data_IF_110187663929
#
_entry.id   IF_110187663929
#
_cell.length_a   1.000
_cell.length_b   1.000
_cell.length_c   1.000
_cell.angle_alpha   90.00
_cell.angle_beta   90.00
_cell.angle_gamma   90.00
#
_symmetry.space_group_name_H-M   'P 1'
#
loop_
_entity.id
_entity.type
_entity.pdbx_description
1 polymer ?
#
# COMPACT_ATOMS: atom_id res chain seq x y z
N UNK A 1 2.92 -0.53 -23.19
CA UNK A 1 4.04 -1.88 -22.62
C UNK A 1 3.26 -1.86 -21.63
N UNK A 2 2.31 -3.46 -21.84
CA UNK A 2 1.69 -4.24 -20.89
C UNK A 2 2.88 -4.82 -20.20
N UNK A 3 2.78 -4.80 -19.02
CA UNK A 3 4.15 -4.96 -17.85
C UNK A 3 2.77 -6.45 -17.37
N UNK A 4 4.14 -7.20 -18.03
CA UNK A 4 4.18 -8.59 -17.36
C UNK A 4 3.75 -8.77 -15.80
N UNK A 5 2.78 -9.16 -15.16
CA UNK A 5 2.48 -9.05 -13.66
C UNK A 5 2.58 -10.60 -13.00
N UNK A 6 2.90 -11.00 -13.89
CA UNK A 6 3.08 -12.75 -13.77
C UNK A 6 4.42 -13.76 -13.25
N UNK A 7 5.08 -13.21 -13.91
CA UNK A 7 6.57 -13.27 -13.37
C UNK A 7 7.50 -11.82 -12.69
N UNK A 8 7.59 -11.74 -11.47
CA UNK A 8 8.13 -10.88 -10.84
C UNK A 8 9.46 -10.97 -10.77
N UNK A 9 10.56 -11.75 -10.94
CA UNK A 9 11.49 -11.95 -11.11
C UNK A 9 12.85 -11.25 -12.20
N UNK A 10 12.02 -11.14 -13.10
CA UNK A 10 12.45 -10.58 -14.51
C UNK A 10 12.06 -9.58 -15.15
N UNK A 11 10.93 -8.43 -14.36
CA UNK A 11 10.71 -7.39 -14.74
C UNK A 11 11.72 -6.12 -14.07
N UNK A 12 11.89 -4.92 -14.94
CA UNK A 12 12.43 -4.43 -14.96
C UNK A 12 12.19 -3.14 -13.10
N UNK A 13 10.89 -2.72 -12.99
CA UNK A 13 10.23 -2.38 -12.26
C UNK A 13 11.37 -3.04 -10.33
N UNK A 14 11.09 -4.42 -10.41
CA UNK A 14 11.71 -5.25 -9.24
C UNK A 14 13.13 -4.42 -9.05
N UNK A 15 13.64 -4.70 -10.09
CA UNK A 15 15.28 -4.11 -10.10
C UNK A 15 15.12 -2.53 -9.51
N UNK A 16 14.46 -2.09 -9.97
CA UNK A 16 14.49 -0.04 -9.70
C UNK A 16 14.07 -0.34 -8.22
N UNK A 17 12.92 -1.31 -7.97
CA UNK A 17 12.68 -0.85 -6.53
C UNK A 17 13.66 -1.77 -5.15
N UNK A 18 14.48 -2.74 -6.02
CA UNK A 18 15.43 -3.18 -5.21
C UNK A 18 16.87 -2.41 -5.21
N UNK A 19 17.33 -1.58 -6.56
CA UNK A 19 18.31 -0.71 -5.81
C UNK A 19 17.42 0.41 -5.06
N UNK A 20 16.44 0.91 -5.27
CA UNK A 20 16.09 1.88 -4.61
C UNK A 20 15.85 1.71 -2.94
N UNK A 21 15.80 0.44 -2.54
CA UNK A 21 16.06 0.25 -1.41
C UNK A 21 17.25 -0.11 -0.24
N UNK A 22 18.02 -0.93 -1.71
CA UNK A 22 19.58 -0.81 -1.60
C UNK A 22 20.24 0.34 -0.84
N UNK A 23 19.71 1.55 -1.90
CA UNK A 23 20.12 3.04 -1.50
C UNK A 23 19.26 3.72 -0.80
N UNK A 24 18.58 3.10 0.39
CA UNK A 24 17.59 3.43 1.41
C UNK A 24 17.11 5.07 0.56
N UNK A 25 16.60 4.82 -0.35
CA UNK A 25 15.48 5.43 -1.24
C UNK A 25 14.23 5.51 -0.87
N UNK A 26 13.90 5.04 0.46
CA UNK A 26 12.78 4.97 1.00
C UNK A 26 11.13 5.16 0.22
N UNK A 27 11.24 6.79 -0.32
CA UNK A 27 10.18 7.11 -0.55
C UNK A 27 9.67 6.84 -2.15
N UNK A 28 10.90 6.81 -3.06
CA UNK A 28 10.65 6.52 -4.56
C UNK A 28 10.43 4.84 -4.36
N UNK A 29 11.04 4.24 -3.57
CA UNK A 29 10.62 2.46 -3.78
C UNK A 29 8.75 2.82 -3.15
N UNK A 30 8.33 3.39 -2.16
CA UNK A 30 7.23 3.32 -2.20
C UNK A 30 6.18 4.27 -3.26
N UNK A 31 6.89 5.17 -4.00
CA UNK A 31 6.13 5.88 -4.80
C UNK A 31 5.75 5.06 -6.16
N UNK A 32 7.51 4.27 -6.28
CA UNK A 32 7.43 2.77 -7.51
C UNK A 32 6.36 1.99 -6.80
N UNK A 33 6.73 1.54 -5.83
CA UNK A 33 5.11 0.66 -5.57
C UNK A 33 4.02 1.02 -5.87
N UNK A 34 3.73 2.13 -5.54
CA UNK A 34 1.92 1.96 -5.50
C UNK A 34 1.55 2.70 -6.85
N UNK A 35 2.98 3.21 -7.66
CA UNK A 35 2.36 3.56 -9.12
C UNK A 35 2.35 2.40 -9.72
N UNK A 36 3.40 1.39 -9.97
CA UNK A 36 2.99 0.14 -10.42
C UNK A 36 2.24 -1.06 -9.85
N UNK A 37 1.51 -1.40 -8.77
CA UNK A 37 0.60 -1.94 -8.24
C UNK A 37 1.51 -3.64 -8.35
N UNK A 38 2.87 -3.52 -8.21
CA UNK A 38 3.60 -5.08 -8.28
C UNK A 38 4.14 -5.40 -7.04
N UNK A 39 3.95 -4.44 -6.07
CA UNK A 39 4.47 -5.07 -4.74
C UNK A 39 4.02 -4.48 -3.77
N UNK A 40 3.56 -5.49 -3.08
CA UNK A 40 2.89 -4.68 -1.61
C UNK A 40 3.67 -4.51 -0.02
N UNK A 41 4.37 -3.54 -0.13
CA UNK A 41 5.09 -3.64 1.32
C UNK A 41 4.30 -3.26 2.15
N UNK A 42 4.04 -3.96 3.45
CA UNK A 42 3.00 -4.60 4.45
C UNK A 42 4.11 -4.18 5.47
N UNK A 43 4.84 -3.70 5.54
CA UNK A 43 5.87 -2.67 6.71
C UNK A 43 5.33 -1.26 6.50
N UNK A 44 5.47 -0.60 5.39
CA UNK A 44 5.12 0.29 4.88
C UNK A 44 3.53 1.04 5.16
N UNK A 45 2.28 -0.21 4.69
CA UNK A 45 1.14 0.03 5.10
C UNK A 45 1.05 0.15 6.39
N UNK A 46 1.55 -0.85 7.22
CA UNK A 46 1.36 -0.80 8.98
C UNK A 46 1.74 0.31 9.62
N UNK A 47 2.81 0.70 8.68
CA UNK A 47 3.63 1.95 9.46
C UNK A 47 2.58 3.51 8.78
N UNK A 48 1.97 3.45 8.12
CA UNK A 48 0.76 4.49 7.49
C UNK A 48 -0.59 4.13 8.49
N UNK A 49 -0.78 3.13 8.63
CA UNK A 49 -2.12 3.26 9.96
C UNK A 49 -1.64 3.72 11.00
N UNK A 50 -0.69 3.25 11.69
CA UNK A 50 0.22 3.44 13.09
C UNK A 50 0.20 5.00 12.98
N UNK A 51 0.20 6.27 11.87
CA UNK A 51 0.49 6.89 11.71
C UNK A 51 -1.03 7.70 11.43
N UNK A 52 -1.70 6.98 11.19
CA UNK A 52 -2.88 7.41 11.23
C UNK A 52 -3.61 8.30 10.33
N UNK A 53 -2.52 7.90 8.86
CA UNK A 53 -2.16 8.64 7.45
C UNK A 53 -3.63 8.07 6.57
N UNK A 54 -4.71 8.18 7.08
CA UNK A 54 -5.95 7.39 6.14
C UNK A 54 -6.06 7.69 5.25
N UNK A 55 -5.88 8.43 4.61
CA UNK A 55 -6.17 8.83 3.31
C UNK A 55 -4.83 8.10 2.41
N UNK A 56 -3.52 8.69 3.00
CA UNK A 56 -2.54 7.68 2.18
C UNK A 56 -2.89 6.00 2.06
N UNK A 57 -3.10 6.01 3.44
CA UNK A 57 -3.35 4.23 3.50
C UNK A 57 -4.55 3.63 2.29
N UNK A 58 -5.85 3.99 2.26
CA UNK A 58 -6.86 4.30 1.02
C UNK A 58 -5.83 4.23 -0.37
N UNK A 59 -5.45 5.08 -0.52
CA UNK A 59 -4.81 5.20 -1.55
C UNK A 59 -3.55 4.40 -2.03
N UNK A 60 -2.62 4.21 -1.21
CA UNK A 60 -1.92 2.98 -1.12
C UNK A 60 -2.57 1.45 -1.41
N UNK A 61 -3.91 1.33 -1.12
CA UNK A 61 -4.41 0.28 -0.94
C UNK A 61 -5.24 -0.20 -2.37
N UNK A 62 -5.73 0.77 -3.11
CA UNK A 62 -6.49 1.42 -3.88
C UNK A 62 -5.58 0.87 -5.18
N UNK A 63 -4.29 0.75 -5.32
CA UNK A 63 -3.48 0.13 -6.38
C UNK A 63 -3.28 -1.15 -6.69
N UNK A 64 -3.79 -1.93 -5.66
CA UNK A 64 -3.97 -3.47 -5.29
C UNK A 64 -5.12 -3.81 -5.54
N UNK A 65 -6.36 -3.34 -5.12
CA UNK A 65 -7.61 -4.22 -4.89
C UNK A 65 -8.27 -2.58 -4.61
N UNK A 66 -9.65 -2.83 -5.18
CA UNK A 66 -10.61 -2.46 -5.06
C UNK A 66 -11.74 -2.57 -4.12
N UNK A 67 -12.74 -1.36 -3.22
CA UNK A 67 -13.59 -1.95 -2.03
C UNK A 67 -13.99 -3.23 -2.55
N UNK A 68 -14.81 -3.55 -3.66
CA UNK A 68 -15.38 -4.48 -3.81
C UNK A 68 -14.85 -5.67 -4.48
N UNK A 69 -13.89 -5.93 -4.89
CA UNK A 69 -13.05 -6.92 -5.70
C UNK A 69 -13.45 -8.24 -5.17
N UNK A 70 -13.22 -8.42 -3.87
CA UNK A 70 -12.93 -9.81 -2.85
C UNK A 70 -13.63 -9.29 -1.72
N UNK A 71 -13.84 -10.60 -0.62
CA UNK A 71 -14.43 -10.72 0.39
C UNK A 71 -13.38 -9.89 1.42
N UNK A 72 -12.06 -10.34 0.83
CA UNK A 72 -11.13 -10.20 2.10
C UNK A 72 -10.44 -8.54 1.75
N UNK A 73 -10.73 -8.23 0.47
CA UNK A 73 -10.58 -6.72 0.00
C UNK A 73 -11.71 -5.45 0.81
N UNK A 74 -12.71 -6.15 0.77
CA UNK A 74 -14.21 -5.39 1.69
C UNK A 74 -13.78 -5.68 2.94
N UNK A 75 -12.88 -6.21 3.64
CA UNK A 75 -13.34 -6.74 4.91
C UNK A 75 -11.82 -5.56 5.59
N UNK A 76 -11.04 -5.88 4.75
CA UNK A 76 -9.75 -4.71 5.04
C UNK A 76 -10.64 -3.28 4.42
N UNK A 77 -10.84 -2.95 3.38
CA UNK A 77 -11.05 -1.37 3.89
C UNK A 77 -12.73 -0.62 4.57
N UNK A 78 -13.63 -2.00 5.01
CA UNK A 78 -14.46 -1.48 5.77
C UNK A 78 -13.70 -1.37 7.58
N UNK A 79 -12.91 -2.41 7.62
CA UNK A 79 -12.16 -2.11 9.24
C UNK A 79 -11.22 -1.06 9.77
N UNK A 80 -10.72 -0.39 8.27
CA UNK A 80 -9.96 0.76 8.01
C UNK A 80 -10.72 1.98 8.12
N UNK A 81 -11.83 2.25 7.64
CA UNK A 81 -12.79 3.25 7.95
C UNK A 81 -13.70 3.16 8.92
N UNK A 82 -13.75 2.01 9.79
CA UNK A 82 -14.44 2.11 10.91
C UNK A 82 -13.50 2.51 12.04
N UNK A 83 -12.41 2.10 11.99
CA UNK A 83 -11.39 2.82 13.27
C UNK A 83 -11.08 4.29 12.67
N UNK A 84 -11.23 4.53 11.21
CA UNK A 84 -11.45 6.29 11.03
C UNK A 84 -12.22 6.71 11.65
N UNK A 85 -13.32 6.29 11.51
CA UNK A 85 -14.74 6.82 12.21
C UNK A 85 -14.77 7.57 13.67
N UNK A 86 -14.44 5.96 14.09
CA UNK A 86 -14.45 6.09 15.61
C UNK A 86 -13.40 6.81 16.18
N UNK A 87 -11.61 7.01 15.65
CA UNK A 87 -10.96 7.87 15.97
C UNK A 87 -11.77 9.90 15.90
N UNK A 88 -11.95 9.84 14.85
CA UNK A 88 -12.99 10.78 14.52
C UNK A 88 -14.06 11.43 15.58
N UNK A 89 -14.87 10.33 16.07
CA UNK A 89 -15.71 10.50 16.81
C UNK A 89 -15.23 11.25 18.36
N UNK A 90 -14.01 10.44 19.19
CA UNK A 90 -13.38 10.49 19.95
C UNK A 90 -12.84 11.44 19.74
N UNK A 91 -12.25 12.11 19.31
CA UNK A 91 -11.85 13.87 18.91
C UNK A 91 -12.88 14.50 19.05
N UNK A 92 -14.27 14.28 18.94
CA UNK A 92 -15.81 14.84 19.14
C UNK A 92 -15.98 15.77 17.50
N UNK A 93 -15.24 15.03 16.72
CA UNK A 93 -15.42 15.68 15.24
C UNK A 93 -16.65 15.24 14.67
N UNK A 94 -17.88 15.56 15.21
CA UNK A 94 -19.05 15.07 14.64
C UNK A 94 -19.75 15.26 13.59
N UNK A 95 -19.05 16.06 12.50
CA UNK A 95 -19.31 16.70 11.25
C UNK A 95 -18.36 15.94 10.58
N UNK A 96 -17.29 15.53 10.69
CA UNK A 96 -16.69 14.62 10.14
C UNK A 96 -16.55 13.06 10.58
N UNK A 97 -17.13 12.57 11.39
CA UNK A 97 -16.94 11.22 11.42
C UNK A 97 -18.87 11.04 10.42
N UNK A 98 -19.84 12.11 10.69
CA UNK A 98 -20.97 12.30 9.98
C UNK A 98 -20.46 11.46 8.44
N UNK A 99 -19.54 12.67 7.66
CA UNK A 99 -18.72 12.16 6.42
C UNK A 99 -18.49 11.27 6.25
N UNK A 100 -17.64 10.62 7.19
CA UNK A 100 -17.07 9.01 7.06
C UNK A 100 -18.60 8.08 7.07
N UNK A 101 -19.23 8.12 7.92
CA UNK A 101 -20.43 7.28 8.19
C UNK A 101 -21.48 6.98 6.98
N UNK A 102 -21.59 8.60 5.99
CA UNK A 102 -22.44 8.21 4.98
C UNK A 102 -22.25 8.06 3.89
N UNK A 103 -20.34 8.82 3.29
CA UNK A 103 -19.76 8.44 2.38
C UNK A 103 -18.77 6.93 1.89
N UNK A 104 -18.20 7.03 3.32
CA UNK A 104 -16.87 5.59 3.39
C UNK A 104 -17.89 3.97 4.30
N UNK A 105 -18.71 4.27 5.18
CA UNK A 105 -19.25 3.48 5.63
C UNK A 105 -20.84 2.59 5.27
N UNK A 106 -21.41 3.66 4.47
CA UNK A 106 -22.63 3.61 3.61
C UNK A 106 -22.66 2.14 2.78
N UNK A 107 -21.92 2.06 2.09
CA UNK A 107 -21.90 1.09 1.32
C UNK A 107 -21.72 -0.70 2.08
N UNK A 108 -21.42 -0.58 3.28
CA UNK A 108 -21.17 -1.92 4.27
C UNK A 108 -22.70 -1.96 5.37
N UNK A 109 -23.88 -0.76 5.23
CA UNK A 109 -25.10 -1.08 5.99
C UNK A 109 -25.98 -2.28 5.43
N UNK A 110 -26.32 -2.53 4.68
CA UNK A 110 -26.19 -3.78 4.03
C UNK A 110 -26.07 -5.44 5.17
N UNK A 111 -24.89 -5.54 4.38
CA UNK A 111 -23.96 -6.49 5.43
C UNK A 111 -23.72 -6.11 6.92
N UNK A 112 -24.15 -5.11 7.51
CA UNK A 112 -23.43 -4.74 8.90
C UNK A 112 -24.64 -4.29 9.62
N UNK A 113 -26.12 -4.08 8.91
CA UNK A 113 -27.20 -3.07 9.47
C UNK A 113 -27.26 -2.93 11.13
N UNK A 114 -27.00 -3.37 12.05
CA UNK A 114 -27.36 -3.20 13.64
C UNK A 114 -25.79 -2.55 13.94
N UNK A 115 -24.52 -2.85 13.32
CA UNK A 115 -23.60 -1.77 13.82
C UNK A 115 -23.60 -0.51 12.88
N UNK A 116 -23.80 -0.60 11.94
CA UNK A 116 -24.09 0.72 11.00
C UNK A 116 -25.12 1.63 11.96
N UNK A 117 -26.52 1.10 12.35
CA UNK A 117 -27.50 1.61 13.33
C UNK A 117 -26.80 2.23 14.62
N UNK A 118 -26.00 1.55 14.96
CA UNK A 118 -25.07 1.33 16.38
C UNK A 118 -24.43 3.23 16.21
N UNK A 119 -23.20 2.58 15.11
CA UNK A 119 -22.82 3.74 14.98
C UNK A 119 -23.29 5.13 14.28
N UNK A 120 -24.42 5.14 14.12
CA UNK A 120 -25.14 6.57 13.73
C UNK A 120 -26.17 7.03 15.16
N UNK A 121 -26.04 6.31 16.04
CA UNK A 121 -26.30 6.60 17.07
C UNK A 121 -25.46 6.97 17.88
N UNK A 122 -24.43 6.61 18.04
CA UNK A 122 -23.19 7.65 18.29
C UNK A 122 -22.99 8.92 18.20
N UNK A 123 -23.52 9.16 17.13
CA UNK A 123 -23.39 10.58 16.55
C UNK A 123 -23.97 11.56 17.39
N UNK A 124 -25.33 10.70 17.99
CA UNK A 124 -26.14 11.55 18.84
C UNK A 124 -25.58 11.94 19.81
N UNK A 125 -24.69 11.42 20.77
CA UNK A 125 -24.18 11.54 22.14
C UNK A 125 -23.13 12.75 22.01
N UNK A 126 -23.50 13.80 22.38
CA UNK A 126 -22.80 14.68 22.74
C UNK A 126 -21.18 15.11 23.12
N UNK A 127 -20.98 14.14 24.53
CA UNK A 127 -20.29 14.04 24.59
C UNK A 127 -19.50 12.37 24.77
N UNK A 128 -19.60 12.23 23.82
CA UNK A 128 -18.97 10.77 23.92
C UNK A 128 -17.93 9.77 24.70
N UNK A 129 -16.51 11.27 24.96
CA UNK A 129 -15.73 10.69 25.52
C UNK A 129 -16.34 10.91 27.20
N UNK A 130 -17.27 11.39 27.81
CA UNK A 130 -17.54 11.73 29.10
C UNK A 130 -18.71 10.66 29.32
N UNK A 131 -19.57 10.76 28.37
CA UNK A 131 -20.85 9.49 29.13
C UNK A 131 -20.05 8.03 28.63
N UNK A 132 -19.55 7.66 27.75
CA UNK A 132 -18.87 6.03 27.39
C UNK A 132 -18.19 6.10 29.01
N UNK A 133 -18.66 5.45 29.96
CA UNK A 133 -17.54 4.24 31.19
C UNK A 133 -16.74 3.53 30.33
N UNK A 134 -17.02 3.02 28.82
CA UNK A 134 -16.40 2.06 28.23
C UNK A 134 -15.30 2.66 27.80
N UNK A 135 -13.90 2.61 28.42
CA UNK A 135 -12.55 3.06 27.95
C UNK A 135 -12.66 2.50 26.10
N UNK A 136 -12.94 3.45 25.64
CA UNK A 136 -12.86 2.74 23.69
C UNK A 136 -11.55 2.73 23.76
N UNK A 137 -11.30 1.21 23.88
CA UNK A 137 -10.58 0.20 24.01
C UNK A 137 -9.10 0.68 24.09
N UNK A 138 -8.45 1.50 24.84
CA UNK A 138 -6.74 1.96 24.53
C UNK A 138 -6.57 3.53 23.66
N UNK A 139 -5.22 3.88 24.10
CA UNK A 139 -4.97 4.76 22.76
C UNK A 139 -5.29 4.95 21.33
N UNK A 140 -4.86 5.83 20.94
CA UNK A 140 -5.16 5.45 19.14
C UNK A 140 -4.05 4.58 18.45
N UNK A 141 -3.04 4.39 19.04
CA UNK A 141 -1.52 3.65 19.01
C UNK A 141 -2.08 2.15 18.99
N UNK A 142 -2.71 2.17 20.29
CA UNK A 142 -3.07 0.71 20.51
C UNK A 142 -4.73 -0.17 19.86
N UNK A 143 -5.64 0.91 19.19
CA UNK A 143 -6.50 0.94 18.31
C UNK A 143 -5.73 0.81 17.01
N UNK A 144 -5.06 1.50 16.64
CA UNK A 144 -4.41 1.18 15.53
C UNK A 144 -3.58 -0.39 15.56
N UNK A 145 -2.64 -0.81 16.90
CA UNK A 145 -2.13 -1.60 16.53
C UNK A 145 -2.98 -3.25 16.40
N UNK A 146 -4.17 -2.88 17.12
CA UNK A 146 -5.16 -4.22 17.13
C UNK A 146 -5.90 -3.95 15.92
N UNK A 147 -5.90 -3.26 15.32
CA UNK A 147 -6.49 -3.16 13.37
C UNK A 147 -5.61 -3.68 13.02
N UNK A 148 -4.11 -3.64 12.55
CA UNK A 148 -2.87 -3.93 12.10
C UNK A 148 -2.90 -5.77 12.10
N UNK A 149 -3.05 -6.25 13.75
CA UNK A 149 -3.28 -7.46 13.81
C UNK A 149 -4.52 -7.89 13.03
N UNK A 150 -5.61 -7.57 12.99
CA UNK A 150 -6.73 -7.90 12.44
C UNK A 150 -6.89 -7.81 10.89
N UNK A 151 -5.63 -6.63 10.47
CA UNK A 151 -5.63 -6.90 9.00
C UNK A 151 -4.51 -7.70 8.19
N UNK A 152 -3.37 -7.99 9.13
CA UNK A 152 -2.35 -9.05 8.80
C UNK A 152 -2.69 -10.26 7.89
N UNK A 153 -3.20 -10.76 8.65
CA UNK A 153 -3.73 -12.45 8.16
C UNK A 153 -4.90 -12.44 7.00
N UNK A 154 -5.82 -10.95 7.30
CA UNK A 154 -6.53 -11.32 5.64
C UNK A 154 -6.11 -10.43 4.47
N UNK A 155 -5.36 -9.87 4.72
CA UNK A 155 -3.96 -9.45 3.50
C UNK A 155 -3.22 -10.35 3.29
N UNK A 156 -2.65 -11.17 4.11
CA UNK A 156 -1.34 -12.36 3.71
C UNK A 156 -2.34 -13.56 2.61
N UNK A 157 -3.82 -13.39 3.03
CA UNK A 157 -4.95 -14.40 2.15
C UNK A 157 -5.32 -14.07 1.57
N UNK A 158 -5.58 -12.79 0.62
CA UNK A 158 -6.06 -12.08 -0.21
C UNK A 158 -5.52 -12.11 -1.43
N UNK A 159 -6.21 -13.16 -2.21
CA UNK A 159 -5.57 -13.39 -3.48
C UNK A 159 -5.00 -12.88 -4.89
N UNK A 160 -5.53 -11.50 -4.33
CA UNK A 160 -4.70 -10.32 -5.58
C UNK A 160 -3.65 -9.61 -4.62
N UNK A 161 -3.17 -9.82 -3.56
CA UNK A 161 -2.27 -9.39 -2.49
C UNK A 161 -1.36 -10.33 -2.21
N UNK A 162 -1.98 -11.62 -1.69
CA UNK A 162 -0.92 -12.77 -1.56
C UNK A 162 0.70 -12.62 -2.45
N UNK A 163 0.13 -12.89 -3.36
CA UNK A 163 1.83 -12.58 -4.70
C UNK A 163 2.18 -11.71 -4.78
N UNK A 164 2.42 -10.63 -4.09
CA UNK A 164 3.19 -9.39 -4.40
C UNK A 164 3.45 -8.70 -2.80
N UNK A 165 3.63 -9.44 -1.84
CA UNK A 165 4.19 -9.32 -0.50
C UNK A 165 5.71 -9.65 -0.53
N UNK A 166 6.02 -10.53 -1.52
CA UNK A 166 7.78 -11.13 -1.47
C UNK A 166 8.81 -10.55 -2.21
N UNK A 167 9.27 -9.96 -2.53
CA UNK A 167 10.68 -9.46 -3.18
C UNK A 167 11.39 -10.86 -3.19
N UNK A 168 11.38 -11.54 -4.71
CA UNK A 168 12.49 -12.38 -4.72
C UNK A 168 13.96 -11.94 -5.39
N UNK A 169 14.67 -12.17 -4.10
CA UNK A 169 16.45 -11.84 -4.57
C UNK A 169 16.66 -12.35 -5.38
N UNK A 170 17.13 -11.39 -6.44
CA UNK A 170 17.75 -11.16 -7.83
C UNK A 170 19.11 -11.47 -7.76
N UNK A 171 19.53 -12.70 -7.82
CA UNK A 171 21.05 -12.45 -8.11
C UNK A 171 21.88 -12.14 -9.53
N UNK A 172 20.83 -11.90 -10.36
CA UNK A 172 21.08 -11.84 -12.25
C UNK A 172 21.53 -10.52 -12.34
N UNK A 173 21.38 -9.41 -11.66
CA UNK A 173 21.46 -7.97 -12.39
C UNK A 173 23.20 -7.69 -11.54
N UNK A 174 23.91 -8.16 -10.79
CA UNK A 174 25.50 -8.47 -10.46
C UNK A 174 25.68 -9.07 -11.76
N UNK A 175 25.47 -10.24 -12.23
CA UNK A 175 25.89 -10.86 -13.07
C UNK A 175 25.91 -10.36 -14.64
N UNK A 176 24.48 -9.51 -14.77
CA UNK A 176 24.43 -8.44 -16.14
C UNK A 176 25.28 -7.22 -15.97
N UNK A 177 25.16 -6.56 -14.92
CA UNK A 177 26.11 -5.68 -15.25
C UNK A 177 27.28 -5.74 -15.03
N UNK A 178 27.78 -6.37 -14.05
CA UNK A 178 29.59 -7.12 -14.37
C UNK A 178 29.79 -7.67 -16.27
N UNK A 179 28.15 -8.42 -16.73
CA UNK A 179 28.66 -9.07 -18.00
C UNK A 179 28.77 -7.89 -18.72
N UNK A 180 27.78 -6.68 -18.78
CA UNK A 180 27.89 -5.59 -19.68
C UNK A 180 29.12 -4.52 -19.49
N UNK A 181 29.48 -4.25 -18.63
CA UNK A 181 30.87 -3.71 -17.80
C UNK A 181 32.09 -4.49 -18.05
N UNK A 182 32.04 -6.06 -18.25
CA UNK A 182 32.98 -6.54 -18.84
C UNK A 182 32.58 -6.59 -20.66
N UNK A 183 31.53 -6.84 -21.28
CA UNK A 183 31.27 -6.46 -22.57
C UNK A 183 32.11 -4.97 -23.12
N UNK A 184 32.08 -3.93 -22.25
CA UNK A 184 32.47 -2.70 -22.99
C UNK A 184 33.58 -2.75 -22.57
N UNK A 185 34.63 -3.18 -21.98
CA UNK A 185 35.82 -3.66 -21.23
C UNK A 185 36.46 -4.41 -22.42
N UNK A 186 35.76 -5.06 -23.18
CA UNK A 186 36.22 -6.42 -23.76
C UNK A 186 36.01 -5.94 -25.24
N UNK A 187 34.98 -4.76 -25.71
CA UNK A 187 34.65 -4.11 -26.88
C UNK A 187 36.18 -2.66 -27.18
N UNK A 188 37.18 -3.32 -27.86
CA UNK A 188 38.00 -2.19 -27.97
C UNK A 188 37.26 -1.58 -29.14
N UNK A 189 36.85 -0.26 -28.43
CA UNK A 189 36.34 0.59 -29.49
C UNK A 189 37.93 1.00 -30.50
N UNK A 190 37.90 0.32 -31.34
CA UNK A 190 38.66 0.60 -32.51
C UNK A 190 38.06 2.05 -33.14
N UNK A 191 39.07 3.11 -33.08
CA UNK A 191 38.66 4.24 -33.65
C UNK A 191 37.97 4.10 -35.25
N UNK A 192 37.07 3.93 -35.79
CA UNK A 192 36.88 4.16 -37.18
C UNK A 192 37.83 5.20 -37.63
N UNK A 193 38.72 5.25 -38.39
CA UNK A 193 39.72 5.77 -39.29
C UNK A 193 38.55 5.96 -40.40
N UNK A 194 38.62 7.12 -41.00
CA UNK A 194 38.19 7.20 -41.86
C UNK A 194 38.87 7.02 -42.95
N UNK A 195 38.75 6.64 -43.81
CA UNK A 195 39.82 6.71 -44.77
C UNK A 195 38.75 7.63 -45.93
N UNK A 196 38.93 8.75 -46.13
CA UNK A 196 39.05 9.36 -47.20
C UNK A 196 39.53 9.03 -48.57
N UNK A 197 39.04 7.85 -49.28
CA UNK A 197 39.16 8.36 -50.79
C UNK A 197 39.11 9.96 -51.42
N UNK A 198 40.19 10.06 -52.36
CA UNK A 198 40.02 11.50 -52.97
C UNK A 198 39.47 10.16 -54.27
N UNK A 199 38.42 11.44 -54.62
CA UNK A 199 37.78 11.00 -56.40
C UNK A 199 38.66 11.60 -57.14
N UNK A 200 39.00 10.91 -57.99
CA UNK A 200 40.04 11.08 -59.40
C UNK A 200 38.57 11.12 -60.38
#
# INVERSE_FOLDING_TARGET
MSLNKDDPGNDPIFYILQVCKDANLNETAHMLEQESGYFFDLKYFENLILNGKWEEVEKYLSRFTGVNDNYHSTKIYFEIRKVKYYETLYKNEHAVALDILRKDLRAFEESHRELYREMTLLLTIENFREQTKIPFEGDSITRRKKLINVLRPVIEDNPVIKGRTKVAPCHRFLETSERFQLFVLRSDFHPVTSHHTPLC
#
